data_IF_419010421057
#
_entry.id   IF_419010421057
#
_cell.length_a   1.000
_cell.length_b   1.000
_cell.length_c   1.000
_cell.angle_alpha   90.00
_cell.angle_beta   90.00
_cell.angle_gamma   90.00
#
_symmetry.space_group_name_H-M   'P 1'
#
loop_
_entity.id
_entity.type
_entity.pdbx_description
1 polymer ?
#
# COMPACT_ATOMS: atom_id res chain seq x y z
N UNK A 1 36.62 57.83 47.95
CA UNK A 1 36.29 56.76 46.77
C UNK A 1 36.65 56.89 45.53
N UNK A 2 36.83 56.29 44.91
CA UNK A 2 37.89 56.58 44.02
C UNK A 2 37.25 56.36 42.73
N UNK A 3 36.67 57.45 42.09
CA UNK A 3 35.89 58.01 40.84
C UNK A 3 35.96 56.71 39.69
N UNK A 4 37.56 56.63 39.45
CA UNK A 4 38.07 55.71 38.19
C UNK A 4 37.47 54.16 38.57
N UNK A 5 38.18 53.75 39.44
CA UNK A 5 37.62 52.30 39.38
C UNK A 5 36.09 51.51 39.64
N UNK A 6 35.27 52.65 40.30
CA UNK A 6 33.70 52.79 39.85
C UNK A 6 33.40 52.58 38.69
N UNK A 7 33.95 53.27 37.64
CA UNK A 7 33.58 53.32 35.78
C UNK A 7 34.31 52.50 35.58
N UNK A 8 35.24 51.87 35.76
CA UNK A 8 35.83 50.36 35.27
C UNK A 8 35.25 48.94 35.58
N UNK A 9 34.70 49.08 36.98
CA UNK A 9 33.72 47.94 37.18
C UNK A 9 32.18 48.01 36.94
N UNK A 10 31.90 49.33 36.55
CA UNK A 10 30.46 49.50 35.85
C UNK A 10 30.33 49.33 34.34
N UNK A 11 31.51 49.28 33.95
CA UNK A 11 31.90 49.02 32.09
C UNK A 11 31.97 47.57 31.86
N UNK A 12 32.88 46.88 32.94
CA UNK A 12 32.77 45.80 33.13
C UNK A 12 31.52 44.88 33.01
N UNK A 13 30.66 45.17 34.14
CA UNK A 13 29.47 44.75 34.26
C UNK A 13 28.51 45.13 32.90
N UNK A 14 28.93 46.22 32.11
CA UNK A 14 27.87 45.92 31.15
C UNK A 14 28.36 45.26 30.40
N UNK A 15 29.58 45.13 30.01
CA UNK A 15 29.76 43.92 28.76
C UNK A 15 29.56 42.66 29.53
N UNK A 16 30.10 42.40 30.50
CA UNK A 16 29.47 40.99 31.31
C UNK A 16 28.12 40.85 30.83
N UNK A 17 26.92 41.88 30.96
CA UNK A 17 25.38 41.45 30.75
C UNK A 17 25.02 41.64 29.25
N UNK A 18 26.08 42.12 28.47
CA UNK A 18 25.79 41.79 27.08
C UNK A 18 26.67 40.63 26.62
N UNK A 19 27.72 40.05 27.20
CA UNK A 19 28.06 38.31 26.97
C UNK A 19 27.49 37.54 27.32
N UNK A 20 26.37 37.90 28.46
CA UNK A 20 25.34 37.06 29.35
C UNK A 20 24.42 37.08 28.26
N UNK A 21 24.30 37.66 27.57
CA UNK A 21 22.65 37.26 26.66
C UNK A 21 22.83 37.37 25.38
N UNK A 22 24.46 36.78 25.07
CA UNK A 22 24.71 36.41 23.65
C UNK A 22 25.21 34.61 23.95
N UNK A 23 24.49 33.68 24.88
CA UNK A 23 24.83 32.67 24.56
C UNK A 23 23.64 31.63 25.43
N UNK A 24 22.74 31.70 24.84
CA UNK A 24 21.82 30.65 24.60
C UNK A 24 21.22 30.68 23.26
N UNK A 25 22.54 30.44 22.23
CA UNK A 25 22.47 29.77 20.96
C UNK A 25 22.08 28.16 21.42
N UNK A 26 21.01 27.99 21.73
CA UNK A 26 20.76 26.20 22.14
C UNK A 26 21.59 25.12 20.72
N UNK A 27 21.96 24.68 20.91
CA UNK A 27 22.74 24.13 19.78
C UNK A 27 21.50 22.96 19.76
N UNK A 28 20.79 23.34 18.38
CA UNK A 28 20.39 22.28 17.86
C UNK A 28 20.65 21.26 17.92
N UNK A 29 19.52 19.98 18.44
CA UNK A 29 20.06 18.54 19.29
C UNK A 29 20.10 17.67 18.04
N UNK A 30 20.52 17.80 16.76
CA UNK A 30 20.86 16.85 15.73
C UNK A 30 20.70 15.88 15.85
N UNK A 31 19.13 16.11 15.38
CA UNK A 31 18.56 14.71 15.98
C UNK A 31 18.30 14.18 14.30
N UNK A 32 18.77 12.70 14.23
CA UNK A 32 17.99 12.00 12.84
C UNK A 32 16.50 11.74 13.06
N UNK A 33 16.32 11.91 11.86
CA UNK A 33 15.20 12.47 10.91
C UNK A 33 14.37 13.55 11.22
N UNK A 34 15.00 14.53 12.15
CA UNK A 34 14.50 16.12 12.04
C UNK A 34 15.40 16.74 11.17
N UNK A 35 14.54 16.99 9.96
CA UNK A 35 15.00 17.29 8.58
C UNK A 35 15.26 18.56 8.46
N UNK A 36 14.12 19.56 9.46
CA UNK A 36 13.59 20.82 9.24
C UNK A 36 14.55 21.11 10.48
N UNK A 37 15.10 21.07 11.02
CA UNK A 37 15.80 21.53 12.89
C UNK A 37 15.10 21.84 13.92
N UNK A 38 13.64 21.89 13.83
CA UNK A 38 12.65 21.61 14.42
C UNK A 38 12.70 21.37 15.90
N UNK A 39 13.30 20.50 16.35
CA UNK A 39 13.27 19.35 17.84
C UNK A 39 12.55 18.34 17.52
N UNK A 40 11.73 18.50 16.43
CA UNK A 40 10.86 17.05 16.08
C UNK A 40 10.64 16.33 15.26
N UNK A 41 10.16 15.48 15.23
CA UNK A 41 10.38 14.16 14.12
C UNK A 41 8.94 13.60 13.73
N UNK A 42 8.20 14.87 12.98
CA UNK A 42 6.83 14.64 12.35
C UNK A 42 6.74 14.57 11.12
N UNK A 43 5.30 14.64 10.61
CA UNK A 43 4.91 15.00 9.16
C UNK A 43 5.37 15.85 8.42
N UNK A 44 5.71 17.02 8.93
CA UNK A 44 6.70 17.96 8.05
C UNK A 44 7.57 17.40 7.70
N UNK A 45 8.26 16.98 8.57
CA UNK A 45 9.83 15.99 8.23
C UNK A 45 9.44 14.95 7.35
N UNK A 46 8.15 14.42 7.06
CA UNK A 46 7.96 13.87 6.06
C UNK A 46 8.10 14.43 4.69
N UNK A 47 7.15 15.01 4.88
CA UNK A 47 6.73 16.21 3.75
C UNK A 47 8.35 16.80 2.99
N UNK A 48 8.79 16.85 3.83
CA UNK A 48 10.37 17.81 3.58
C UNK A 48 11.06 16.90 2.36
N UNK A 49 11.36 15.70 3.38
CA UNK A 49 12.02 14.06 2.74
C UNK A 49 11.30 14.13 1.40
N UNK A 50 9.99 13.96 1.58
CA UNK A 50 9.40 13.18 0.00
C UNK A 50 10.02 14.43 -1.09
N UNK A 51 9.88 15.91 -1.15
CA UNK A 51 10.06 16.73 -1.54
C UNK A 51 11.38 16.81 -2.06
N UNK A 52 12.68 16.67 -1.15
CA UNK A 52 13.80 16.25 -1.34
C UNK A 52 13.89 15.23 -2.61
N UNK A 53 14.01 14.24 -2.18
CA UNK A 53 13.33 13.10 -2.88
C UNK A 53 12.78 12.75 -4.39
N UNK A 54 11.91 13.76 -4.30
CA UNK A 54 11.20 14.46 -5.75
C UNK A 54 11.78 15.46 -6.82
N UNK A 55 13.09 15.93 -6.14
CA UNK A 55 13.44 17.09 -6.60
C UNK A 55 12.77 18.48 -6.43
N UNK A 56 11.60 18.41 -5.72
CA UNK A 56 10.98 19.42 -5.72
C UNK A 56 11.92 20.88 -4.91
N UNK A 57 12.56 20.17 -4.16
CA UNK A 57 13.99 20.94 -3.28
C UNK A 57 15.32 20.18 -3.26
N UNK A 58 15.82 20.72 -3.70
CA UNK A 58 17.36 20.25 -4.16
C UNK A 58 18.13 20.23 -2.43
N UNK A 59 17.61 20.68 -1.60
CA UNK A 59 18.59 20.43 0.30
C UNK A 59 17.64 21.14 0.97
N UNK A 60 17.59 19.55 2.13
CA UNK A 60 16.87 19.90 3.47
C UNK A 60 17.38 21.03 4.32
N UNK A 61 16.25 21.73 5.12
CA UNK A 61 16.55 23.09 6.12
C UNK A 61 17.42 22.55 6.96
N UNK A 62 17.49 21.41 7.40
CA UNK A 62 18.46 20.77 9.05
C UNK A 62 19.88 21.36 8.11
N UNK A 63 20.26 21.12 9.51
CA UNK A 63 21.95 21.77 9.16
C UNK A 63 22.65 20.84 8.53
N UNK A 64 22.79 19.84 8.91
CA UNK A 64 23.52 18.27 8.28
C UNK A 64 22.02 17.44 7.95
N UNK A 65 21.59 17.34 6.78
CA UNK A 65 21.03 16.82 5.91
C UNK A 65 21.24 15.52 5.52
N UNK A 66 22.15 15.03 5.78
CA UNK A 66 22.93 13.88 5.43
C UNK A 66 22.71 13.13 6.99
N UNK A 67 23.31 13.84 8.34
CA UNK A 67 22.56 13.44 9.71
C UNK A 67 21.65 13.20 9.85
N UNK A 68 20.71 14.15 9.26
CA UNK A 68 18.89 14.46 9.56
C UNK A 68 18.09 13.43 8.72
N UNK A 69 18.76 13.03 7.35
CA UNK A 69 17.70 12.22 6.67
C UNK A 69 18.47 11.42 5.92
N UNK A 70 19.54 10.52 6.39
CA UNK A 70 19.81 9.32 5.83
C UNK A 70 19.57 8.82 7.68
N UNK A 71 18.35 7.38 6.93
CA UNK A 71 17.90 6.90 8.58
C UNK A 71 18.35 5.52 8.97
N UNK A 72 18.94 4.62 8.01
CA UNK A 72 19.56 3.53 8.10
C UNK A 72 21.20 3.82 8.01
N UNK A 73 21.77 5.05 7.60
CA UNK A 73 23.26 4.83 7.98
C UNK A 73 23.88 4.16 6.48
N UNK A 74 23.13 4.31 5.46
CA UNK A 74 23.72 4.21 4.07
C UNK A 74 25.06 5.14 3.49
N UNK A 75 24.79 6.27 4.36
CA UNK A 75 25.27 7.49 3.53
C UNK A 75 24.49 8.19 2.40
N UNK A 76 23.49 7.49 1.92
CA UNK A 76 22.40 8.16 1.39
C UNK A 76 21.42 8.54 1.49
N UNK A 77 20.69 9.60 1.33
CA UNK A 77 19.14 10.11 1.26
C UNK A 77 18.30 9.55 0.30
N UNK A 78 17.62 8.77 0.53
CA UNK A 78 16.69 8.15 -0.98
C UNK A 78 14.96 7.30 0.03
N UNK A 79 14.56 6.97 -1.34
CA UNK A 79 13.32 6.36 -0.57
C UNK A 79 13.42 5.55 0.05
N UNK A 80 14.05 4.98 0.90
CA UNK A 80 14.59 3.97 2.04
C UNK A 80 14.47 4.77 3.38
N UNK A 81 14.96 6.18 3.21
CA UNK A 81 14.85 6.44 4.54
C UNK A 81 13.52 7.28 4.76
N UNK A 82 12.97 7.69 3.76
CA UNK A 82 11.82 7.80 3.61
C UNK A 82 10.67 7.06 3.91
N UNK A 83 10.65 5.82 3.82
CA UNK A 83 10.21 4.53 4.17
C UNK A 83 10.07 4.01 5.71
N UNK A 84 11.73 4.96 6.43
CA UNK A 84 11.56 4.63 7.74
C UNK A 84 10.94 5.25 8.20
N UNK A 85 11.33 6.95 7.83
CA UNK A 85 10.30 7.70 8.59
C UNK A 85 9.14 7.77 8.86
N UNK A 86 8.35 7.48 7.81
CA UNK A 86 7.08 6.62 7.46
C UNK A 86 6.97 5.32 8.62
N UNK A 87 7.35 4.72 8.60
CA UNK A 87 7.23 3.44 9.64
C UNK A 87 7.53 4.43 11.11
N UNK A 88 8.29 4.82 11.45
CA UNK A 88 8.26 5.91 12.45
C UNK A 88 7.29 6.48 12.73
N UNK A 89 6.72 7.47 12.17
CA UNK A 89 5.40 8.43 12.39
C UNK A 89 3.98 7.12 12.52
N UNK A 90 3.91 6.07 12.19
CA UNK A 90 3.01 5.10 12.51
C UNK A 90 3.31 4.33 13.71
N UNK A 91 4.70 4.17 14.37
CA UNK A 91 5.15 4.15 15.77
C UNK A 91 5.39 2.18 15.88
N UNK A 92 5.64 2.43 14.22
CA UNK A 92 5.97 0.71 14.03
C UNK A 92 7.37 0.43 14.12
N UNK A 93 7.86 1.47 14.13
CA UNK A 93 9.82 1.17 14.70
C UNK A 93 9.70 2.66 15.79
N UNK A 94 10.53 2.51 17.04
CA UNK A 94 10.36 3.00 18.07
C UNK A 94 11.97 4.29 17.57
N UNK A 95 13.08 3.73 16.99
CA UNK A 95 14.21 4.40 16.65
C UNK A 95 14.59 4.11 15.51
N UNK A 96 15.21 4.80 14.91
CA UNK A 96 15.91 4.72 13.61
C UNK A 96 16.88 3.66 13.69
N UNK A 97 17.40 2.86 12.42
CA UNK A 97 18.10 1.88 12.29
C UNK A 97 19.63 2.53 12.56
N UNK A 98 20.00 3.85 12.12
CA UNK A 98 21.11 4.48 12.11
C UNK A 98 21.60 4.96 13.45
N UNK A 99 20.40 4.84 14.34
CA UNK A 99 21.09 5.44 15.57
C UNK A 99 21.37 4.04 16.91
N UNK A 100 21.66 2.81 16.33
CA UNK A 100 22.22 1.57 16.39
C UNK A 100 23.65 2.31 16.45
N UNK A 101 24.37 1.52 17.80
CA UNK A 101 25.82 1.55 17.73
C UNK A 101 25.67 0.00 16.90
N UNK A 102 27.30 -0.15 16.63
CA UNK A 102 27.69 -0.89 16.08
C UNK A 102 27.37 -2.30 16.11
N UNK A 103 26.45 -2.80 15.15
CA UNK A 103 25.74 -4.27 15.51
C UNK A 103 26.08 -4.91 13.85
N UNK A 104 26.35 -6.25 13.83
CA UNK A 104 28.02 -7.00 13.46
C UNK A 104 27.75 -6.38 11.70
N UNK A 105 28.79 -6.52 10.80
CA UNK A 105 29.00 -6.26 9.55
C UNK A 105 28.18 -7.56 9.26
N UNK A 106 27.07 -7.06 8.15
CA UNK A 106 26.97 -8.36 7.48
C UNK A 106 28.04 -9.10 7.05
N UNK A 107 27.56 -10.22 7.61
CA UNK A 107 28.30 -11.91 7.15
C UNK A 107 27.76 -11.94 5.66
N UNK A 108 27.96 -11.80 4.24
CA UNK A 108 27.61 -12.17 3.28
C UNK A 108 26.97 -13.55 3.40
N UNK A 109 25.95 -13.69 4.34
CA UNK A 109 24.77 -14.64 4.69
C UNK A 109 23.69 -14.49 3.09
N UNK A 110 24.26 -15.38 2.16
CA UNK A 110 23.18 -15.52 1.39
C UNK A 110 21.50 -15.14 1.81
N UNK A 111 20.90 -14.03 1.49
CA UNK A 111 19.76 -13.92 1.61
C UNK A 111 18.96 -14.79 1.37
N UNK A 112 17.61 -15.44 2.06
CA UNK A 112 16.64 -16.44 1.64
C UNK A 112 16.22 -15.88 0.65
N UNK A 113 16.34 -16.91 -0.59
CA UNK A 113 16.00 -16.44 -2.06
C UNK A 113 14.51 -16.48 -1.54
N UNK A 114 13.68 -15.50 -2.16
CA UNK A 114 11.92 -15.07 -1.68
C UNK A 114 12.29 -14.80 0.28
N UNK A 115 12.17 -13.34 -0.07
CA UNK A 115 11.65 -12.87 1.13
C UNK A 115 9.68 -12.41 0.41
N UNK A 116 8.89 -13.02 0.94
CA UNK A 116 7.57 -12.86 -0.07
C UNK A 116 7.22 -11.35 0.35
N UNK A 117 6.76 -10.87 -1.26
CA UNK A 117 6.51 -9.58 -1.41
C UNK A 117 5.30 -9.08 -0.42
N UNK A 118 5.00 -9.75 -0.33
CA UNK A 118 3.56 -9.33 0.33
C UNK A 118 2.99 -10.20 1.71
N UNK A 119 3.78 -9.88 3.23
CA UNK A 119 3.98 -10.91 4.03
C UNK A 119 2.83 -10.45 4.38
N UNK A 120 2.61 -12.02 5.31
CA UNK A 120 1.18 -12.37 6.29
C UNK A 120 -0.06 -11.71 4.99
N UNK A 121 -0.01 -12.61 4.07
CA UNK A 121 -1.24 -11.84 3.20
C UNK A 121 -1.78 -13.32 3.45
N UNK A 122 -1.86 -14.64 3.70
CA UNK A 122 -2.96 -15.14 4.30
C UNK A 122 -3.38 -15.17 5.94
N UNK A 123 -2.51 -14.42 6.53
CA UNK A 123 -2.79 -14.34 8.00
C UNK A 123 -4.49 -14.22 8.05
N UNK A 124 -4.76 -14.75 9.18
CA UNK A 124 -6.25 -14.77 9.52
C UNK A 124 -6.70 -13.31 10.03
N UNK A 125 -7.35 -12.74 10.12
CA UNK A 125 -8.23 -11.46 10.62
C UNK A 125 -9.07 -11.51 11.36
N UNK A 126 -9.42 -10.35 12.53
CA UNK A 126 -10.95 -10.17 12.99
C UNK A 126 -11.47 -9.45 12.84
N UNK A 127 -12.67 -9.33 12.88
CA UNK A 127 -13.89 -8.17 12.97
C UNK A 127 -14.54 -8.56 12.87
N UNK A 128 -15.88 -7.93 12.20
CA UNK A 128 -17.44 -8.25 11.94
C UNK A 128 -17.71 -8.15 10.80
N UNK A 129 -18.63 -9.01 10.53
CA UNK A 129 -19.77 -9.11 9.51
C UNK A 129 -21.12 -8.48 9.70
N UNK A 130 -21.21 -7.46 8.46
CA UNK A 130 -22.98 -6.76 8.21
C UNK A 130 -23.49 -7.58 7.49
N UNK A 131 -24.75 -7.44 7.00
CA UNK A 131 -25.39 -7.77 5.99
C UNK A 131 -25.81 -6.77 4.76
N UNK A 132 -25.76 -6.64 3.45
CA UNK A 132 -26.03 -6.17 2.44
C UNK A 132 -26.80 -6.56 1.36
N UNK A 133 -28.15 -6.22 0.60
CA UNK A 133 -28.15 -7.30 -0.86
C UNK A 133 -27.39 -6.74 -2.07
N UNK A 134 -26.08 -5.79 -1.90
CA UNK A 134 -25.79 -4.93 -2.82
C UNK A 134 -24.10 -5.57 -3.55
N UNK A 135 -23.40 -5.46 -4.45
CA UNK A 135 -22.59 -5.91 -5.07
C UNK A 135 -22.30 -7.09 -5.39
N UNK A 136 -23.68 -7.33 -6.36
CA UNK A 136 -24.56 -8.16 -7.44
C UNK A 136 -24.25 -7.64 -8.60
N UNK A 137 -23.83 -6.68 -8.49
CA UNK A 137 -24.55 -5.53 -9.54
C UNK A 137 -24.07 -3.99 -9.21
N UNK A 138 -22.85 -3.50 -10.32
CA UNK A 138 -22.27 -2.46 -9.90
C UNK A 138 -21.09 -2.20 -8.59
N UNK A 139 -20.46 -3.66 -8.12
CA UNK A 139 -19.51 -3.37 -7.03
C UNK A 139 -18.52 -2.75 -7.46
N UNK A 140 -17.64 -2.08 -6.77
CA UNK A 140 -16.77 -1.34 -7.36
C UNK A 140 -15.57 -2.09 -7.75
N UNK A 141 -15.70 -3.27 -7.53
CA UNK A 141 -14.46 -4.06 -8.39
C UNK A 141 -14.88 -4.31 -10.00
N UNK A 142 -15.85 -4.12 -10.32
CA UNK A 142 -16.97 -4.50 -11.61
C UNK A 142 -16.92 -5.41 -12.34
N UNK A 143 -16.98 -6.48 -11.20
CA UNK A 143 -17.28 -7.79 -11.60
C UNK A 143 -18.33 -8.63 -12.65
N UNK A 144 -19.28 -7.92 -12.86
CA UNK A 144 -20.28 -8.13 -13.35
C UNK A 144 -20.63 -8.85 -14.55
N UNK A 145 -21.29 -10.16 -14.92
CA UNK A 145 -22.31 -10.52 -14.27
C UNK A 145 -21.82 -11.25 -13.10
N UNK A 146 -22.56 -11.19 -11.86
CA UNK A 146 -22.54 -12.39 -10.72
C UNK A 146 -23.28 -13.14 -10.56
N UNK A 147 -23.71 -14.34 -10.78
CA UNK A 147 -24.73 -15.04 -10.32
C UNK A 147 -25.03 -15.10 -9.26
N UNK A 148 -26.55 -15.09 -9.02
CA UNK A 148 -27.98 -14.42 -7.85
C UNK A 148 -27.52 -15.43 -6.39
N UNK A 149 -26.80 -16.87 -6.91
CA UNK A 149 -26.55 -17.74 -6.07
C UNK A 149 -25.07 -17.49 -5.15
N UNK A 150 -24.11 -16.42 -6.13
CA UNK A 150 -22.76 -16.30 -5.67
C UNK A 150 -22.61 -15.94 -4.36
N UNK A 151 -22.33 -16.12 -3.64
CA UNK A 151 -21.58 -15.94 -2.08
C UNK A 151 -20.87 -14.80 -1.69
N UNK A 152 -21.21 -13.81 -2.23
CA UNK A 152 -20.34 -12.61 -2.07
C UNK A 152 -19.93 -11.60 -1.04
N UNK A 153 -18.99 -10.57 -0.49
CA UNK A 153 -19.15 -9.78 0.47
C UNK A 153 -18.35 -8.49 -0.46
N UNK A 154 -18.88 -7.71 0.41
CA UNK A 154 -18.01 -6.28 0.32
C UNK A 154 -16.79 -6.39 1.41
N UNK A 155 -15.50 -5.87 1.30
CA UNK A 155 -14.49 -6.10 2.14
C UNK A 155 -14.29 -4.27 2.58
N UNK A 156 -13.93 -3.79 3.77
CA UNK A 156 -13.30 -2.51 4.22
C UNK A 156 -11.97 -2.08 3.77
N UNK A 157 -12.39 -0.58 2.86
CA UNK A 157 -11.66 -0.33 2.29
C UNK A 157 -10.02 -0.27 2.41
N UNK A 158 -9.57 -0.55 3.78
CA UNK A 158 -8.01 -0.80 4.48
C UNK A 158 -7.95 -1.71 3.68
N UNK A 159 -8.60 -2.84 3.87
CA UNK A 159 -8.34 -4.46 3.50
C UNK A 159 -8.07 -4.18 1.93
N UNK A 160 -8.97 -3.96 1.43
CA UNK A 160 -9.71 -3.68 0.19
C UNK A 160 -8.21 -3.40 -0.77
N UNK A 161 -7.79 -2.19 -0.15
CA UNK A 161 -6.26 -1.70 -0.96
C UNK A 161 -5.25 -1.94 0.05
N UNK A 162 -5.20 -3.21 0.61
CA UNK A 162 -3.92 -3.51 1.25
C UNK A 162 -2.51 -3.88 0.59
N UNK A 163 -1.55 -3.26 1.16
CA UNK A 163 -0.25 -3.65 0.47
C UNK A 163 -0.15 -2.20 -0.57
N UNK A 164 -0.71 -1.13 -0.47
CA UNK A 164 -0.32 -0.02 -0.93
C UNK A 164 -0.93 -0.47 -2.90
N UNK A 165 -1.65 -1.48 -2.51
CA UNK A 165 -2.39 -1.53 -4.15
C UNK A 165 -4.25 -1.03 -4.18
N UNK A 166 -4.12 -0.93 -5.18
CA UNK A 166 -5.59 0.08 -5.35
C UNK A 166 -6.17 -1.55 -5.53
N UNK A 167 -7.34 -2.17 -5.22
CA UNK A 167 -8.17 -2.64 -5.50
C UNK A 167 -7.97 -4.23 -5.15
N UNK A 168 -6.69 -4.69 -4.38
CA UNK A 168 -5.56 -5.53 -4.17
C UNK A 168 -6.56 -6.78 -3.99
N UNK A 169 -7.81 -6.51 -3.11
CA UNK A 169 -8.31 -7.77 -2.79
C UNK A 169 -9.43 -8.19 -3.81
N UNK A 170 -9.48 -7.09 -4.66
CA UNK A 170 -10.75 -7.34 -5.97
C UNK A 170 -11.04 -8.46 -6.76
N UNK A 171 -12.21 -9.45 -6.70
CA UNK A 171 -11.81 -11.02 -6.86
C UNK A 171 -11.57 -12.09 -6.16
N UNK A 172 -10.81 -11.29 -4.98
CA UNK A 172 -10.05 -12.70 -3.84
C UNK A 172 -11.64 -13.26 -3.56
N UNK A 173 -10.95 -14.67 -2.74
CA UNK A 173 -11.53 -15.83 -2.15
C UNK A 173 -11.30 -15.73 -0.78
N UNK A 174 -12.39 -15.03 -0.07
CA UNK A 174 -12.12 -15.13 1.80
C UNK A 174 -13.02 -16.25 2.18
N UNK A 175 -12.09 -17.59 3.09
CA UNK A 175 -12.57 -18.08 4.23
C UNK A 175 -12.97 -17.28 5.37
N UNK A 176 -14.51 -17.24 5.69
CA UNK A 176 -15.24 -16.83 6.75
C UNK A 176 -15.74 -17.58 7.46
N UNK A 177 -15.14 -17.32 8.65
CA UNK A 177 -15.55 -17.94 9.86
C UNK A 177 -16.64 -17.63 10.89
N UNK A 178 -17.76 -17.81 11.68
CA UNK A 178 -18.71 -17.06 12.68
C UNK A 178 -19.54 -18.44 13.70
N UNK A 179 -19.82 -17.78 14.06
CA UNK A 179 -20.56 -18.35 15.70
C UNK A 179 -21.52 -19.93 14.84
N UNK A 180 -22.16 -19.89 13.79
CA UNK A 180 -22.32 -20.90 13.12
C UNK A 180 -21.93 -21.86 12.44
N UNK A 181 -20.49 -21.64 11.75
CA UNK A 181 -19.40 -21.88 10.90
C UNK A 181 -19.43 -21.57 10.11
N UNK A 182 -18.55 -21.85 9.20
CA UNK A 182 -17.57 -21.39 7.86
C UNK A 182 -18.01 -21.06 6.69
N UNK A 183 -17.52 -20.02 5.80
CA UNK A 183 -17.78 -20.42 4.73
C UNK A 183 -17.28 -19.55 3.72
N UNK A 184 -17.69 -19.29 2.20
CA UNK A 184 -16.17 -18.68 1.12
C UNK A 184 -17.07 -18.08 0.44
N UNK A 185 -16.57 -16.75 0.12
CA UNK A 185 -17.01 -15.11 -0.36
C UNK A 185 -16.18 -15.01 -0.86
N UNK A 186 -16.59 -14.61 -2.47
CA UNK A 186 -16.05 -13.40 -3.28
C UNK A 186 -16.18 -12.10 -3.10
N UNK A 187 -14.97 -11.35 -3.17
CA UNK A 187 -14.61 -9.90 -3.31
C UNK A 187 -15.18 -9.25 -4.06
N UNK A 188 -16.61 -8.81 -4.36
CA UNK A 188 -17.15 -7.46 -5.79
C UNK A 188 -17.39 -6.13 -5.18
N UNK A 189 -17.11 -5.85 -3.88
CA UNK A 189 -17.49 -4.33 -3.72
C UNK A 189 -16.16 -3.93 -2.22
N UNK A 190 -16.65 -2.63 -2.02
CA UNK A 190 -15.93 -2.17 -1.18
C UNK A 190 -16.62 -1.39 0.14
N UNK A 191 -16.48 -1.97 1.50
CA UNK A 191 -17.09 -1.23 2.22
C UNK A 191 -16.53 -0.04 2.70
N UNK A 192 -16.69 1.12 2.29
CA UNK A 192 -15.88 2.49 2.12
C UNK A 192 -15.65 3.21 3.36
N UNK A 193 -16.61 2.57 4.78
CA UNK A 193 -16.56 3.62 5.66
C UNK A 193 -16.21 2.74 6.88
N UNK A 194 -15.99 1.50 6.47
CA UNK A 194 -15.87 0.45 7.74
C UNK A 194 -14.37 0.43 8.51
N UNK A 195 -14.30 -0.13 10.02
CA UNK A 195 -12.86 -0.29 9.81
C UNK A 195 -12.33 -1.63 9.58
N UNK A 196 -10.87 -1.65 9.93
CA UNK A 196 -10.00 -2.92 9.77
C UNK A 196 -10.88 -3.97 10.12
N UNK A 197 -10.87 -5.49 8.92
CA UNK A 197 -10.95 -6.50 9.50
C UNK A 197 -12.68 -6.61 9.42
N UNK A 198 -13.87 -5.28 8.84
CA UNK A 198 -15.19 -5.83 9.10
C UNK A 198 -15.44 -5.96 7.00
N UNK A 199 -16.65 -6.82 7.40
CA UNK A 199 -16.83 -7.27 6.18
C UNK A 199 -18.50 -6.91 5.77
N UNK A 200 -18.77 -7.04 4.88
CA UNK A 200 -20.73 -6.69 4.07
C UNK A 200 -20.89 -7.95 3.15
N UNK A 201 -21.40 -8.57 4.09
CA UNK A 201 -21.90 -10.48 3.64
C UNK A 201 -23.26 -10.21 3.16
N UNK A 202 -23.34 -10.89 1.93
CA UNK A 202 -24.60 -11.24 1.02
C UNK A 202 -25.51 -12.04 2.30
N UNK A 203 -27.02 -12.27 1.92
CA UNK A 203 -27.87 -13.11 2.98
C UNK A 203 -27.33 -14.73 2.94
N UNK A 204 -26.83 -15.26 1.74
CA UNK A 204 -26.26 -16.40 2.16
C UNK A 204 -25.36 -17.09 3.04
N UNK A 205 -24.11 -16.08 3.37
CA UNK A 205 -23.29 -15.87 3.61
C UNK A 205 -23.67 -16.29 5.22
N UNK A 206 -24.62 -14.75 5.61
CA UNK A 206 -24.72 -14.29 6.84
C UNK A 206 -25.25 -15.76 7.40
N UNK A 207 -26.16 -16.32 6.66
CA UNK A 207 -27.01 -17.44 7.19
C UNK A 207 -26.41 -18.46 7.67
N UNK A 208 -25.05 -19.11 6.90
CA UNK A 208 -24.36 -19.81 7.17
C UNK A 208 -23.59 -19.78 8.41
N UNK A 209 -23.28 -18.57 8.58
CA UNK A 209 -22.27 -18.22 10.02
C UNK A 209 -22.48 -17.83 10.74
N UNK A 210 -23.97 -17.12 10.77
CA UNK A 210 -24.62 -16.48 12.00
C UNK A 210 -25.96 -15.38 12.07
N UNK A 211 -25.94 -14.85 12.58
CA UNK A 211 -27.56 -14.69 12.49
C UNK A 211 -27.58 -12.59 12.85
N UNK A 212 -27.66 -11.78 11.48
CA UNK A 212 -27.71 -10.57 12.09
C UNK A 212 -28.96 -9.94 12.51
N UNK A 213 -29.61 -10.54 12.51
CA UNK A 213 -30.79 -10.18 14.15
C UNK A 213 -30.69 -10.13 15.08
N UNK A 214 -29.40 -9.63 15.69
CA UNK A 214 -28.72 -9.59 16.99
C UNK A 214 -28.92 -7.49 17.33
N UNK A 215 -28.41 -7.52 18.71
CA UNK A 215 -27.94 -6.75 18.60
C UNK A 215 -26.69 -5.51 17.95
N UNK A 216 -27.42 -4.60 17.19
CA UNK A 216 -26.12 -4.33 16.63
C UNK A 216 -26.44 -4.54 15.20
N UNK A 217 -26.68 -5.33 14.62
CA UNK A 217 -26.78 -6.20 13.27
C UNK A 217 -25.39 -6.70 12.82
N UNK A 218 -24.56 -6.91 14.04
CA UNK A 218 -23.49 -7.46 13.56
C UNK A 218 -23.36 -9.21 13.98
N UNK A 219 -22.60 -9.83 13.04
CA UNK A 219 -21.67 -11.38 13.51
C UNK A 219 -20.73 -10.94 14.14
N UNK A 220 -19.71 -11.30 14.66
CA UNK A 220 -18.28 -11.75 14.91
C UNK A 220 -17.71 -12.99 14.20
N UNK A 221 -16.59 -12.07 13.33
CA UNK A 221 -15.82 -13.48 12.21
C UNK A 221 -14.81 -13.17 12.29
N UNK A 222 -14.03 -14.24 12.30
CA UNK A 222 -12.86 -14.14 11.76
C UNK A 222 -12.69 -14.85 10.10
N UNK A 223 -11.56 -14.29 9.35
CA UNK A 223 -11.07 -14.30 8.06
C UNK A 223 -9.99 -14.37 7.73
N UNK A 224 -9.99 -15.44 6.33
CA UNK A 224 -8.48 -15.39 5.41
C UNK A 224 -8.72 -15.07 4.19
N UNK A 225 -7.97 -15.03 3.18
CA UNK A 225 -7.59 -14.92 1.90
C UNK A 225 -7.05 -16.83 1.85
N UNK A 226 -7.95 -16.98 0.61
CA UNK A 226 -7.83 -18.63 0.38
C UNK A 226 -7.73 -18.54 -1.22
N UNK A 227 -6.98 -19.58 -1.52
CA UNK A 227 -7.00 -20.38 -3.25
C UNK A 227 -8.76 -19.89 -3.52
N UNK A 228 -9.02 -19.68 -4.78
CA UNK A 228 -10.01 -19.53 -5.79
C UNK A 228 -10.50 -20.87 -5.58
N UNK A 229 -11.85 -21.29 -5.32
CA UNK A 229 -12.17 -22.80 -5.85
C UNK A 229 -12.94 -22.56 -7.28
N UNK A 230 -12.23 -22.36 -8.15
CA UNK A 230 -12.32 -22.35 -9.70
C UNK A 230 -11.54 -22.91 -10.37
N UNK A 231 -11.49 -23.34 -11.93
CA UNK A 231 -11.12 -23.82 -12.72
C UNK A 231 -11.00 -23.61 -13.61
N UNK A 232 -10.03 -23.76 -14.43
CA UNK A 232 -9.57 -22.88 -15.74
C UNK A 232 -8.49 -21.73 -15.63
N UNK A 233 -8.18 -21.15 -17.02
CA UNK A 233 -7.68 -19.80 -16.93
C UNK A 233 -8.13 -18.82 -16.51
N UNK A 234 -7.34 -17.21 -16.63
CA UNK A 234 -7.08 -16.39 -16.30
C UNK A 234 -8.78 -15.68 -17.18
N UNK A 235 -9.45 -14.89 -17.60
CA UNK A 235 -10.26 -14.36 -18.28
C UNK A 235 -9.85 -13.11 -18.60
N UNK A 236 -9.29 -12.14 -19.50
CA UNK A 236 -9.32 -11.07 -19.82
C UNK A 236 -10.72 -10.10 -19.53
N UNK A 237 -11.01 -8.98 -19.35
CA UNK A 237 -11.92 -7.87 -19.73
C UNK A 237 -11.19 -6.91 -19.91
N UNK A 238 -11.56 -6.56 -21.65
CA UNK A 238 -11.51 -4.88 -21.58
C UNK A 238 -12.51 -4.07 -21.55
N UNK A 239 -11.82 -3.04 -20.49
CA UNK A 239 -13.24 -1.85 -20.87
C UNK A 239 -13.87 -1.50 -21.74
N UNK A 240 -15.52 -1.30 -21.67
CA UNK A 240 -15.96 -0.81 -23.01
C UNK A 240 -15.13 0.69 -23.30
N UNK A 241 -15.03 1.43 -24.57
CA UNK A 241 -14.43 2.27 -24.90
C UNK A 241 -12.74 2.56 -24.75
N UNK A 242 -12.37 1.02 -24.24
CA UNK A 242 -10.91 1.16 -24.58
C UNK A 242 -10.09 1.11 -25.81
N UNK A 243 -8.83 2.15 -26.39
CA UNK A 243 -8.53 2.76 -27.36
C UNK A 243 -6.99 2.10 -27.07
N UNK A 244 -6.18 2.62 -27.95
CA UNK A 244 -4.53 2.92 -28.28
C UNK A 244 -4.34 3.95 -27.43
N UNK A 245 -5.16 5.08 -27.03
CA UNK A 245 -5.08 6.06 -26.65
C UNK A 245 -5.04 5.77 -24.74
N UNK A 246 -5.99 4.92 -24.20
CA UNK A 246 -6.44 4.95 -23.03
C UNK A 246 -6.94 3.77 -23.55
N UNK A 247 -6.04 2.36 -22.22
CA UNK A 247 -6.35 0.84 -22.84
C UNK A 247 -6.63 0.45 -21.05
N UNK A 248 -7.68 0.06 -20.72
CA UNK A 248 -8.06 -0.56 -19.25
C UNK A 248 -8.57 -2.39 -19.43
N UNK A 249 -7.39 -2.96 -18.69
CA UNK A 249 -7.86 -4.62 -18.55
C UNK A 249 -8.03 -4.89 -17.13
N UNK A 250 -8.97 -5.53 -16.76
CA UNK A 250 -9.45 -6.96 -15.77
C UNK A 250 -8.82 -7.97 -16.06
N UNK A 251 -8.06 -8.49 -14.79
CA UNK A 251 -7.86 -9.82 -14.68
C UNK A 251 -8.88 -10.77 -14.10
N UNK A 252 -9.92 -11.65 -14.65
CA UNK A 252 -10.51 -12.50 -13.76
C UNK A 252 -10.49 -13.72 -13.45
N UNK A 253 -10.80 -14.90 -13.07
CA UNK A 253 -11.07 -16.04 -12.84
C UNK A 253 -9.31 -16.13 -12.32
N UNK A 254 -9.03 -15.18 -11.38
CA UNK A 254 -7.02 -15.99 -10.99
C UNK A 254 -7.94 -16.45 -9.89
N UNK A 255 -6.82 -17.53 -9.43
CA UNK A 255 -6.29 -18.26 -8.25
C UNK A 255 -6.47 -17.68 -6.84
N UNK A 256 -5.71 -16.39 -6.89
CA UNK A 256 -5.14 -15.69 -6.20
C UNK A 256 -5.10 -14.42 -6.04
N UNK A 257 -5.15 -13.38 -5.29
CA UNK A 257 -5.12 -11.60 -5.37
C UNK A 257 -4.04 -11.39 -6.90
N UNK A 258 -4.58 -10.36 -7.31
CA UNK A 258 -3.94 -9.65 -8.55
C UNK A 258 -3.35 -8.38 -8.35
N UNK A 259 -1.78 -8.94 -7.75
CA UNK A 259 -1.26 -7.62 -7.08
C UNK A 259 -0.04 -6.69 -8.24
N UNK A 260 -0.02 -7.05 -9.31
CA UNK A 260 0.57 -5.99 -10.11
C UNK A 260 0.36 -6.93 -11.64
N UNK A 261 0.68 -6.02 -12.48
CA UNK A 261 0.69 -6.34 -14.55
C UNK A 261 1.79 -5.52 -14.72
N UNK A 262 2.41 -5.85 -16.13
CA UNK A 262 3.26 -5.28 -16.46
C UNK A 262 3.57 -5.73 -17.74
N UNK A 263 3.37 -5.34 -18.97
CA UNK A 263 3.54 -5.56 -20.08
C UNK A 263 5.10 -5.31 -20.99
N UNK A 264 5.38 -6.21 -21.90
CA UNK A 264 6.76 -6.09 -22.42
C UNK A 264 6.71 -4.67 -23.65
N UNK A 265 7.51 -4.31 -23.71
CA UNK A 265 7.58 -3.16 -24.43
C UNK A 265 9.43 -2.57 -24.82
N UNK A 266 9.70 -2.55 -26.02
CA UNK A 266 11.01 -2.28 -26.67
C UNK A 266 12.07 -3.06 -25.41
N UNK A 267 11.71 -4.82 -24.94
CA UNK A 267 13.01 -5.30 -24.63
C UNK A 267 13.01 -4.66 -22.96
N UNK A 268 11.90 -4.26 -22.83
CA UNK A 268 11.92 -4.33 -21.03
C UNK A 268 10.09 -4.32 -20.88
N UNK A 269 9.82 -4.47 -19.11
CA UNK A 269 8.46 -4.74 -19.06
C UNK A 269 8.25 -3.28 -18.24
N UNK A 270 7.51 -3.03 -18.10
CA UNK A 270 6.62 -1.44 -17.82
C UNK A 270 5.80 -1.75 -17.16
N UNK A 271 5.71 -1.30 -15.54
CA UNK A 271 4.46 -1.49 -14.64
C UNK A 271 3.10 -1.05 -15.25
N UNK A 272 1.76 -1.50 -15.31
CA UNK A 272 0.68 -1.30 -15.52
C UNK A 272 -0.29 -0.52 -14.26
N UNK A 273 -0.21 0.41 -13.98
CA UNK A 273 -1.04 0.70 -12.92
C UNK A 273 -2.09 -0.02 -12.42
N UNK A 274 -2.86 -0.57 -11.17
CA UNK A 274 -4.03 -0.96 -11.22
C UNK A 274 -5.22 0.31 -10.64
N UNK A 275 -5.66 0.66 -10.87
CA UNK A 275 -7.01 1.72 -10.51
C UNK A 275 -7.84 0.87 -9.23
N UNK A 276 -8.44 1.96 -8.63
CA UNK A 276 -9.96 1.85 -7.70
C UNK A 276 -10.87 0.73 -7.41
N UNK A 277 -10.84 0.60 -9.75
CA UNK A 277 -12.25 0.01 -9.84
C UNK A 277 -12.08 -1.56 -10.45
N UNK A 278 -10.68 -2.08 -9.91
CA UNK A 278 -10.17 -3.70 -10.35
C UNK A 278 -9.82 -3.43 -11.98
N UNK A 279 -8.79 -2.35 -12.58
CA UNK A 279 -8.34 -2.34 -13.86
C UNK A 279 -6.91 -2.04 -14.19
N UNK A 280 -6.16 -2.54 -14.61
CA UNK A 280 -5.20 -2.08 -15.43
C UNK A 280 -4.80 -1.50 -16.05
N UNK A 281 -4.46 -0.07 -16.13
CA UNK A 281 -4.50 1.06 -17.15
C UNK A 281 -3.34 1.39 -18.00
N UNK A 282 -3.51 1.44 -19.19
CA UNK A 282 -2.21 1.79 -20.03
C UNK A 282 -2.45 2.92 -20.68
N UNK A 283 -1.74 4.08 -20.70
CA UNK A 283 -2.09 5.09 -21.76
C UNK A 283 -1.41 5.07 -22.90
N UNK A 284 -1.64 5.15 -23.95
CA UNK A 284 -0.76 5.27 -25.26
C UNK A 284 -0.45 3.42 -25.88
N UNK A 285 -0.98 2.96 -25.66
CA UNK A 285 -0.53 1.49 -26.04
C UNK A 285 -0.69 1.29 -27.40
N UNK A 286 0.90 1.00 -28.38
CA UNK A 286 1.13 1.02 -29.16
C UNK A 286 1.46 -0.38 -30.22
N UNK A 287 0.74 -1.11 -29.15
CA UNK A 287 0.61 -2.93 -29.80
C UNK A 287 -0.39 -3.22 -30.23
N UNK A 288 -1.04 -4.28 -30.75
CA UNK A 288 -1.82 -5.21 -30.84
C UNK A 288 -1.88 -6.19 -30.40
N UNK A 289 -0.70 -7.06 -30.09
CA UNK A 289 -0.47 -7.97 -29.60
C UNK A 289 0.40 -7.75 -27.61
N UNK A 290 -0.33 -7.94 -26.72
CA UNK A 290 -0.22 -7.28 -26.02
C UNK A 290 0.13 -8.58 -24.77
N UNK A 291 1.83 -8.59 -24.95
CA UNK A 291 2.72 -9.51 -24.18
C UNK A 291 2.39 -9.15 -22.59
N UNK A 292 2.24 -10.09 -21.41
CA UNK A 292 1.71 -9.36 -20.37
C UNK A 292 2.58 -10.19 -19.08
N UNK A 293 3.22 -9.93 -18.00
CA UNK A 293 2.96 -10.95 -16.59
C UNK A 293 2.61 -9.98 -15.51
N UNK A 294 1.85 -11.03 -14.64
CA UNK A 294 1.19 -10.78 -14.00
C UNK A 294 1.58 -11.46 -12.56
N UNK A 295 1.71 -10.97 -11.77
CA UNK A 295 2.07 -11.18 -10.19
C UNK A 295 1.25 -11.02 -9.14
N UNK A 296 0.97 -12.16 -8.34
CA UNK A 296 -0.15 -12.51 -6.95
C UNK A 296 0.82 -11.96 -5.99
N UNK A 297 -0.66 -12.05 -5.08
CA UNK A 297 -0.07 -11.74 -3.67
C UNK A 297 0.78 -12.75 -2.73
N UNK A 298 1.53 -13.97 -3.17
CA UNK A 298 2.28 -14.81 -3.26
C UNK A 298 3.68 -13.97 -3.75
N UNK A 299 3.81 -13.46 -4.87
CA UNK A 299 5.16 -12.89 -5.76
C UNK A 299 4.98 -13.80 -6.43
N UNK A 300 3.84 -14.78 -6.92
CA UNK A 300 4.21 -15.95 -8.27
C UNK A 300 3.96 -14.57 -9.29
N UNK A 301 4.83 -15.34 -10.36
CA UNK A 301 4.65 -14.59 -11.79
C UNK A 301 4.42 -15.71 -12.66
N UNK A 302 3.17 -15.39 -13.71
CA UNK A 302 2.99 -15.72 -14.70
C UNK A 302 3.30 -14.82 -15.88
N UNK A 303 3.04 -15.36 -17.12
CA UNK A 303 3.41 -14.29 -18.06
C UNK A 303 2.43 -14.99 -19.72
N UNK A 304 1.44 -13.98 -20.19
CA UNK A 304 0.65 -14.63 -21.31
C UNK A 304 0.59 -13.42 -22.27
N UNK A 305 -0.09 -13.67 -23.44
CA UNK A 305 -0.35 -13.21 -24.58
C UNK A 305 -1.75 -12.78 -24.33
N UNK A 306 -2.33 -11.50 -24.73
CA UNK A 306 -3.90 -11.06 -25.11
C UNK A 306 -3.21 -10.98 -26.59
N UNK A 307 -4.01 -12.10 -27.38
CA UNK A 307 -3.92 -11.79 -29.12
C UNK A 307 -4.79 -12.40 -29.55
N UNK A 308 -6.12 -11.93 -30.56
CA UNK A 308 -5.63 -10.45 -30.86
C UNK A 308 -6.45 -9.66 -30.08
N UNK A 309 -6.17 -8.67 -29.58
CA UNK A 309 -6.82 -7.54 -29.15
C UNK A 309 -8.12 -6.89 -30.19
N UNK A 310 -9.16 -6.94 -30.11
CA UNK A 310 -10.19 -6.39 -31.82
C UNK A 310 -10.22 -4.88 -31.72
N UNK A 311 -10.24 -4.87 -32.66
CA UNK A 311 -9.88 -3.40 -33.28
C UNK A 311 -11.34 -2.18 -32.68
N UNK A 312 -12.77 -2.71 -32.86
CA UNK A 312 -13.45 -2.05 -32.01
C UNK A 312 -13.84 -2.56 -30.57
N UNK A 313 -13.37 -1.79 -29.74
CA UNK A 313 -14.01 -2.36 -28.22
C UNK A 313 -15.25 -1.31 -27.55
N UNK A 314 -15.92 -0.22 -28.17
CA UNK A 314 -17.21 0.27 -28.19
C UNK A 314 -17.77 -0.42 -26.82
N UNK A 315 -18.40 -1.62 -27.12
CA UNK A 315 -19.24 -2.48 -26.17
C UNK A 315 -18.21 -3.18 -25.03
N UNK A 316 -16.69 -2.96 -25.15
CA UNK A 316 -15.61 -4.01 -24.52
C UNK A 316 -15.58 -5.41 -24.83
N UNK A 317 -14.91 -6.27 -24.51
CA UNK A 317 -14.66 -7.66 -24.34
C UNK A 317 -14.26 -8.48 -23.46
N UNK A 318 -14.20 -9.87 -23.56
CA UNK A 318 -14.04 -11.08 -23.14
C UNK A 318 -13.06 -11.63 -24.00
N UNK A 319 -11.64 -11.97 -23.27
CA UNK A 319 -10.74 -12.51 -23.97
C UNK A 319 -10.32 -13.62 -23.07
N UNK A 320 -10.14 -15.40 -23.89
CA UNK A 320 -9.97 -16.01 -22.97
C UNK A 320 -8.34 -16.54 -22.39
N UNK A 321 -7.73 -16.47 -21.27
CA UNK A 321 -5.93 -16.23 -21.27
C UNK A 321 -5.69 -17.89 -20.87
N UNK A 322 -4.60 -18.14 -21.16
CA UNK A 322 -3.81 -19.32 -21.44
C UNK A 322 -3.09 -19.77 -20.25
N UNK A 323 -3.10 -19.15 -19.38
CA UNK A 323 -2.62 -19.61 -17.72
C UNK A 323 -3.21 -18.84 -16.41
N UNK A 324 -2.76 -19.51 -15.43
CA UNK A 324 -3.37 -19.30 -14.12
C UNK A 324 -2.28 -19.54 -13.71
N UNK A 325 -2.24 -18.94 -12.22
CA UNK A 325 -1.44 -18.75 -11.21
C UNK A 325 -0.98 -20.25 -10.44
N UNK A 326 0.14 -20.99 -9.69
CA UNK A 326 0.12 -21.85 -9.68
C UNK A 326 -0.50 -22.62 -8.28
N UNK A 327 -0.45 -23.56 -7.91
CA UNK A 327 -1.23 -24.23 -6.68
C UNK A 327 -0.30 -23.57 -5.47
#
# INVERSE_FOLDING_TARGET
MNFKKIRLFTAILIIAAQVLSYNFISSAQLQVGDVNGDNNVDSIDFALMKSFILKIINTLPAEDSLLAGDLDGDGSINSIDCALMKQYLLGMIKVFPKTQSPAPTPTNTPLPEYSEPYPGWDKIRSGYATYTGSGYVGGIALLDPIPEDMEIVAVNKPDFNCYGVQAALAGAYLEVTGPKGTTVVYVTDCYTEAPEGALDLCGISCDKIGDTNVPGGKIDVTWRIIPAPITGNFIYRILPASSKWWFAIQVRNHKYPVMKMEYFKDGEWVDIPKDRCNYFVINNLDTSNLKIRITDIRGKVVTDIIDPIPDNLMNGCFIQGNVQFPD
#
